data_IF_141183480855
#
_entry.id   IF_141183480855
#
_cell.length_a   1.000
_cell.length_b   1.000
_cell.length_c   1.000
_cell.angle_alpha   90.00
_cell.angle_beta   90.00
_cell.angle_gamma   90.00
#
_symmetry.space_group_name_H-M   'P 1'
#
loop_
_entity.id
_entity.type
_entity.pdbx_description
1 polymer ?
#
# COMPACT_ATOMS: atom_id res chain seq x y z
N UNK A 1 7.79 -14.12 12.49
CA UNK A 1 8.75 -13.84 11.11
C UNK A 1 8.20 -15.02 10.16
N UNK A 2 7.62 -14.77 9.07
CA UNK A 2 7.27 -16.01 8.17
C UNK A 2 8.08 -16.37 7.34
N UNK A 3 8.61 -17.83 7.64
CA UNK A 3 9.86 -18.35 5.97
C UNK A 3 8.76 -18.44 5.00
N UNK A 4 8.88 -17.75 3.64
CA UNK A 4 8.52 -18.28 2.79
C UNK A 4 9.32 -18.42 1.68
N UNK A 5 9.32 -20.05 1.16
CA UNK A 5 9.98 -20.29 0.52
C UNK A 5 11.47 -20.47 0.90
N UNK A 6 12.13 -20.26 2.20
CA UNK A 6 13.17 -19.69 2.68
C UNK A 6 14.03 -18.32 2.75
N UNK A 7 12.38 -17.76 2.32
CA UNK A 7 13.08 -16.05 2.37
C UNK A 7 11.86 -15.35 4.28
N UNK A 8 12.77 -14.51 4.36
CA UNK A 8 12.20 -13.94 5.76
C UNK A 8 11.10 -13.40 5.38
N UNK A 9 9.94 -13.23 5.43
CA UNK A 9 8.76 -12.92 4.94
C UNK A 9 7.54 -12.01 5.51
N UNK A 10 6.96 -11.07 5.25
CA UNK A 10 5.50 -10.42 5.94
C UNK A 10 4.30 -10.86 5.22
N UNK A 11 3.22 -11.73 5.54
CA UNK A 11 2.04 -11.67 5.65
C UNK A 11 1.06 -10.82 5.69
N UNK A 12 0.50 -10.09 4.60
CA UNK A 12 -0.33 -9.08 5.15
C UNK A 12 -1.77 -9.73 4.61
N UNK A 13 -2.59 -9.84 5.43
CA UNK A 13 -4.07 -10.13 5.07
C UNK A 13 -5.27 -8.83 4.87
N UNK A 14 -5.78 -9.02 4.17
CA UNK A 14 -6.81 -8.02 4.22
C UNK A 14 -7.89 -7.58 5.71
N UNK A 15 -8.16 -6.84 6.07
CA UNK A 15 -9.16 -6.35 7.20
C UNK A 15 -10.61 -6.44 6.60
N UNK A 16 -11.74 -6.70 7.09
CA UNK A 16 -12.86 -6.33 6.42
C UNK A 16 -13.22 -5.14 5.86
N UNK A 17 -12.66 -4.09 6.35
CA UNK A 17 -12.91 -2.76 5.68
C UNK A 17 -12.28 -2.59 4.29
N UNK A 18 -10.93 -3.89 3.63
CA UNK A 18 -10.72 -3.32 2.65
C UNK A 18 -11.84 -3.83 1.19
N UNK A 19 -12.80 -4.29 1.72
CA UNK A 19 -14.06 -4.85 0.78
C UNK A 19 -14.25 -3.55 0.31
N UNK A 20 -14.44 -2.81 1.29
CA UNK A 20 -15.66 -1.14 1.19
C UNK A 20 -14.54 -0.25 0.60
N UNK A 21 -13.28 -0.40 0.65
CA UNK A 21 -12.51 0.75 -0.27
C UNK A 21 -12.11 0.39 -1.39
N UNK A 22 -13.03 -0.70 -1.97
CA UNK A 22 -12.76 -1.22 -3.26
C UNK A 22 -11.55 -0.90 -4.01
N UNK A 23 -10.42 -1.98 -2.88
CA UNK A 23 -8.75 -1.51 -3.26
C UNK A 23 -9.01 -3.07 -4.36
N UNK A 24 -8.04 -2.14 -5.53
CA UNK A 24 -7.52 -2.91 -6.27
C UNK A 24 -6.54 -4.35 -6.40
N UNK A 25 -6.64 -5.52 -5.50
CA UNK A 25 -5.26 -6.49 -5.11
C UNK A 25 -4.22 -6.26 -6.06
N UNK A 26 -4.86 -6.73 -7.28
CA UNK A 26 -4.18 -7.25 -8.86
C UNK A 26 -3.32 -6.13 -8.87
N UNK A 27 -4.08 -4.91 -8.88
CA UNK A 27 -3.34 -3.74 -9.36
C UNK A 27 -2.15 -3.55 -8.63
N UNK A 28 -2.62 -3.50 -6.78
CA UNK A 28 -1.36 -3.56 -6.40
C UNK A 28 -0.17 -4.16 -6.26
N UNK A 29 -0.59 -5.75 -6.22
CA UNK A 29 0.55 -6.58 -6.92
C UNK A 29 1.10 -6.19 -8.08
N UNK A 30 0.86 -5.64 -9.16
CA UNK A 30 1.78 -5.14 -9.93
C UNK A 30 2.14 -4.06 -9.54
N UNK A 31 1.79 -2.85 -9.10
CA UNK A 31 2.50 -1.94 -8.85
C UNK A 31 3.77 -1.82 -7.97
N UNK A 32 3.32 -2.72 -7.01
CA UNK A 32 4.71 -3.13 -6.28
C UNK A 32 5.72 -3.94 -6.99
N UNK A 33 5.41 -4.62 -7.89
CA UNK A 33 7.16 -5.43 -8.61
C UNK A 33 7.10 -4.12 -9.73
N UNK A 34 6.48 -3.39 -10.29
CA UNK A 34 6.58 -1.61 -10.98
C UNK A 34 7.62 -1.13 -10.83
N UNK A 35 7.43 -0.79 -8.99
CA UNK A 35 8.62 0.31 -8.64
C UNK A 35 9.34 -0.83 -7.54
N UNK A 36 9.32 -2.33 -7.97
CA UNK A 36 10.30 -2.58 -6.94
C UNK A 36 12.03 -2.45 -7.73
N UNK A 37 12.34 -2.48 -8.19
CA UNK A 37 13.49 -2.20 -9.09
C UNK A 37 14.28 -0.41 -8.58
N UNK A 38 13.05 0.09 -8.79
CA UNK A 38 13.23 1.47 -8.28
C UNK A 38 13.88 1.38 -6.42
N UNK A 39 13.58 0.87 -5.93
CA UNK A 39 13.79 0.23 -4.29
C UNK A 39 12.21 1.17 -3.50
N UNK A 40 11.28 1.02 -4.59
CA UNK A 40 10.25 1.99 -3.26
C UNK A 40 8.95 0.97 -3.29
N UNK A 41 9.38 -0.28 -3.83
CA UNK A 41 8.66 -1.46 -2.46
C UNK A 41 9.52 -2.39 -1.80
N UNK A 42 9.48 -3.35 -0.89
CA UNK A 42 9.75 -4.59 -1.13
C UNK A 42 9.95 -5.41 -2.20
N UNK A 43 10.22 -6.66 -1.72
CA UNK A 43 10.45 -7.34 -3.20
C UNK A 43 8.62 -8.37 -2.89
N UNK A 44 7.78 -8.07 -3.75
CA UNK A 44 6.80 -9.22 -3.74
C UNK A 44 6.63 -10.36 -4.31
N UNK A 45 6.20 -11.62 -2.80
CA UNK A 45 6.84 -12.86 -3.31
C UNK A 45 5.60 -13.84 -3.65
N UNK A 46 4.48 -13.14 -3.12
CA UNK A 46 3.29 -13.91 -3.86
C UNK A 46 1.93 -12.94 -3.38
N UNK A 47 1.07 -13.13 -4.63
CA UNK A 47 -0.44 -12.68 -4.34
C UNK A 47 -1.23 -13.28 -4.26
N UNK A 48 -2.72 -13.97 -3.21
CA UNK A 48 -3.82 -13.68 -3.51
C UNK A 48 -4.71 -12.63 -3.47
N UNK A 49 -5.48 -12.74 -4.69
CA UNK A 49 -6.35 -11.25 -4.60
C UNK A 49 -7.57 -11.48 -3.77
N UNK A 50 -8.18 -12.93 -4.23
CA UNK A 50 -9.54 -13.36 -4.27
C UNK A 50 -9.44 -13.74 -2.38
N UNK A 51 -8.24 -14.16 -1.99
CA UNK A 51 -7.90 -14.17 -0.50
C UNK A 51 -7.64 -13.16 0.18
N UNK A 52 -6.88 -12.19 -0.26
CA UNK A 52 -6.75 -10.78 0.51
C UNK A 52 -5.27 -11.15 0.78
N UNK A 53 -4.72 -11.98 0.39
CA UNK A 53 -2.97 -12.48 0.69
C UNK A 53 -2.69 -11.29 -0.19
N UNK A 54 -1.23 -11.23 0.20
CA UNK A 54 0.19 -10.34 -0.21
C UNK A 54 1.38 -11.17 1.11
N UNK A 55 1.95 -11.60 0.56
CA UNK A 55 3.43 -11.94 0.85
C UNK A 55 4.46 -11.28 -0.02
N UNK A 56 5.57 -10.71 0.91
CA UNK A 56 6.84 -9.72 0.67
C UNK A 56 8.03 -10.17 1.84
N UNK A 57 9.02 -9.74 1.20
CA UNK A 57 10.19 -9.92 1.62
C UNK A 57 10.04 -8.83 2.75
N UNK A 58 10.64 -9.37 3.85
CA UNK A 58 10.84 -8.93 5.09
C UNK A 58 11.73 -7.94 4.57
N UNK A 59 11.45 -6.78 5.08
CA UNK A 59 12.92 -5.46 4.97
C UNK A 59 13.22 -4.93 6.61
N UNK A 60 14.08 -4.90 6.95
CA UNK A 60 14.92 -4.62 8.10
C UNK A 60 14.73 -3.23 8.73
N UNK A 61 14.41 -2.63 9.04
CA UNK A 61 14.00 -1.26 9.57
C UNK A 61 12.96 -0.50 10.77
N UNK A 62 13.50 0.57 10.92
CA UNK A 62 12.59 1.28 12.05
C UNK A 62 11.34 1.76 11.34
N UNK A 63 10.01 1.95 11.78
CA UNK A 63 9.27 2.85 11.22
C UNK A 63 9.41 4.07 11.80
N UNK A 64 9.61 5.19 11.27
CA UNK A 64 9.41 6.62 11.44
C UNK A 64 7.83 7.23 12.14
N UNK A 65 8.07 7.48 13.35
CA UNK A 65 7.08 8.42 14.02
C UNK A 65 7.09 9.46 14.21
N UNK A 66 5.80 10.11 14.67
CA UNK A 66 5.45 11.72 14.55
C UNK A 66 6.59 12.38 15.12
N UNK A 67 7.34 12.16 16.25
CA UNK A 67 8.21 12.53 16.83
C UNK A 67 9.42 12.41 16.00
N UNK A 68 9.98 12.24 14.82
CA UNK A 68 10.92 11.62 14.18
C UNK A 68 10.95 12.88 13.37
N UNK A 69 9.69 13.13 12.96
CA UNK A 69 9.39 14.27 12.00
C UNK A 69 9.37 15.70 12.85
N UNK A 70 9.70 15.99 13.87
CA UNK A 70 10.32 17.34 14.31
C UNK A 70 11.83 17.63 13.77
N UNK A 71 12.46 17.24 13.06
CA UNK A 71 13.67 17.65 12.94
C UNK A 71 13.61 18.04 11.10
N UNK A 72 14.03 18.89 11.13
CA UNK A 72 13.93 19.84 9.90
C UNK A 72 15.03 18.78 8.98
N UNK A 73 15.72 18.34 9.05
CA UNK A 73 16.90 16.97 8.13
C UNK A 73 15.95 16.33 7.81
N UNK A 74 15.34 15.41 8.58
CA UNK A 74 14.32 14.02 8.49
C UNK A 74 13.18 14.87 7.46
N UNK A 75 12.39 16.06 7.48
CA UNK A 75 11.56 16.47 6.46
C UNK A 75 12.15 16.49 5.18
N UNK A 76 13.47 17.17 5.41
CA UNK A 76 14.18 17.37 3.77
C UNK A 76 14.38 16.16 3.43
N UNK A 77 14.83 15.11 3.46
CA UNK A 77 14.85 13.56 3.67
C UNK A 77 13.54 13.33 2.79
N UNK A 78 12.55 13.22 3.67
CA UNK A 78 11.11 12.43 3.14
C UNK A 78 11.02 13.33 1.94
N UNK A 79 10.66 14.85 1.48
CA UNK A 79 10.39 15.43 0.46
C UNK A 79 11.29 15.06 -0.50
N UNK A 80 13.23 14.71 -0.52
CA UNK A 80 13.29 14.21 -1.45
C UNK A 80 13.24 12.87 -2.21
N UNK A 81 12.71 11.46 -1.19
CA UNK A 81 12.61 10.74 -1.49
C UNK A 81 10.88 10.35 -2.16
N UNK A 82 10.13 11.32 -1.62
CA UNK A 82 8.90 11.71 -2.35
C UNK A 82 8.46 11.86 -3.58
N UNK A 83 9.59 13.10 -3.61
CA UNK A 83 9.70 13.85 -4.99
C UNK A 83 10.45 12.90 -6.26
N UNK A 84 10.75 11.93 -5.40
CA UNK A 84 11.19 10.76 -6.61
C UNK A 84 10.68 9.50 -6.90
N UNK A 85 9.87 9.48 -5.85
CA UNK A 85 8.67 8.70 -6.15
C UNK A 85 7.87 9.08 -6.89
N UNK A 86 7.21 10.19 -7.17
CA UNK A 86 6.87 11.11 -7.71
C UNK A 86 7.34 11.19 -9.37
N UNK A 87 8.19 11.17 -9.80
CA UNK A 87 9.13 11.10 -10.97
C UNK A 87 8.86 10.05 -11.66
N UNK A 88 8.44 8.97 -10.86
CA UNK A 88 8.30 7.25 -11.78
C UNK A 88 7.86 7.07 -12.80
N UNK A 89 7.75 6.98 -13.74
CA UNK A 89 7.42 6.63 -14.76
C UNK A 89 6.84 5.03 -15.06
N UNK A 90 5.56 5.14 -14.37
CA UNK A 90 4.62 3.52 -14.56
C UNK A 90 3.67 3.86 -15.78
N UNK A 91 3.62 2.13 -15.82
CA UNK A 91 2.33 2.07 -16.49
C UNK A 91 0.95 2.86 -15.97
N UNK A 92 0.00 2.86 -16.78
CA UNK A 92 -1.12 3.70 -16.91
C UNK A 92 -2.22 3.46 -15.84
N UNK A 93 -2.45 3.56 -14.76
CA UNK A 93 -3.16 3.04 -13.57
C UNK A 93 -4.48 4.28 -13.89
N UNK A 94 -4.49 5.15 -14.84
CA UNK A 94 -5.30 6.08 -14.42
C UNK A 94 -6.71 5.86 -14.16
N UNK A 95 -7.34 4.90 -15.23
CA UNK A 95 -8.57 4.22 -14.60
C UNK A 95 -8.96 3.68 -13.82
N UNK A 96 -7.91 2.93 -12.99
CA UNK A 96 -8.11 2.63 -12.16
C UNK A 96 -8.14 3.21 -10.97
N UNK A 97 -7.81 4.07 -11.23
CA UNK A 97 -7.81 5.28 -9.88
C UNK A 97 -8.71 6.16 -9.71
N UNK A 98 -9.45 6.65 -10.94
CA UNK A 98 -11.41 7.03 -10.99
C UNK A 98 -12.27 6.03 -10.74
N UNK A 99 -12.07 4.42 -10.95
CA UNK A 99 -12.82 3.78 -10.32
C UNK A 99 -13.06 3.76 -8.46
N UNK A 100 -11.92 4.35 -8.61
CA UNK A 100 -11.20 3.46 -6.71
C UNK A 100 -12.01 4.51 -6.06
N UNK A 101 -12.16 5.81 -6.61
CA UNK A 101 -12.35 7.24 -6.15
C UNK A 101 -14.13 7.29 -6.00
N UNK A 102 -14.57 6.94 -6.86
CA UNK A 102 -15.95 6.94 -7.09
C UNK A 102 -16.86 5.51 -6.51
N UNK A 103 -16.07 4.35 -6.07
CA UNK A 103 -16.71 3.64 -5.36
C UNK A 103 -16.33 3.75 -4.03
N UNK A 104 -15.19 4.60 -3.51
CA UNK A 104 -15.41 4.69 -2.36
C UNK A 104 -15.94 6.28 -2.13
N UNK A 105 -16.15 7.02 -3.25
CA UNK A 105 -17.45 8.10 -2.71
C UNK A 105 -19.05 7.93 -2.17
N UNK A 106 -19.10 6.36 -3.46
CA UNK A 106 -20.59 5.91 -3.00
C UNK A 106 -20.45 4.84 -2.06
N UNK A 107 -19.53 4.59 -1.36
CA UNK A 107 -19.45 4.05 0.13
C UNK A 107 -19.74 5.09 0.94
N UNK A 108 -19.04 6.04 0.47
CA UNK A 108 -19.28 6.85 2.20
C UNK A 108 -20.45 7.55 2.14
N UNK A 109 -20.91 7.83 0.90
CA UNK A 109 -22.46 8.38 0.91
C UNK A 109 -23.42 7.71 1.22
N UNK A 110 -23.23 6.02 1.62
CA UNK A 110 -24.41 4.26 2.33
C UNK A 110 -23.61 4.77 3.30
N UNK A 111 -22.55 5.44 4.19
CA UNK A 111 -22.61 4.99 5.49
C UNK A 111 -22.82 6.16 6.28
N UNK A 112 -24.45 6.14 6.64
CA UNK A 112 -24.91 7.29 7.20
C UNK A 112 -24.56 7.74 8.80
N UNK A 113 -23.84 6.41 9.12
CA UNK A 113 -23.52 6.57 10.39
C UNK A 113 -22.42 6.30 10.84
N UNK A 114 -21.24 6.60 9.74
CA UNK A 114 -19.96 6.70 10.29
C UNK A 114 -19.18 5.97 11.11
N UNK A 115 -19.98 4.38 10.46
CA UNK A 115 -19.15 3.03 11.41
C UNK A 115 -18.17 2.24 10.02
N UNK A 116 -18.21 2.93 9.25
CA UNK A 116 -17.26 2.34 8.20
C UNK A 116 -15.87 2.45 8.60
N UNK A 117 -15.47 3.39 9.43
CA UNK A 117 -14.23 3.69 9.61
C UNK A 117 -13.72 3.33 11.41
N UNK A 118 -14.76 2.93 11.64
CA UNK A 118 -14.63 2.24 12.92
C UNK A 118 -14.25 0.51 12.80
N UNK A 119 -14.56 0.03 11.85
CA UNK A 119 -14.51 -1.32 11.85
C UNK A 119 -12.95 -1.82 11.08
N UNK A 120 -12.16 -1.34 11.04
CA UNK A 120 -10.63 -1.23 10.51
C UNK A 120 -9.70 -1.24 11.93
#
# INVERSE_FOLDING_TARGET
MIDYQGIPSVLRLDKPVTGYLGLDRSAEFHLLNCIQSDGFSPEPLYSDPGKGILIYRFFEGEALTPTDLGTRGKIVELGKILGSLHRLQLPDFKTRFVDQIRHYEKELKNDADGSLLKRG
#
